data_IF_588682274728
#
_entry.id   IF_588682274728
#
_cell.length_a   1.000
_cell.length_b   1.000
_cell.length_c   1.000
_cell.angle_alpha   90.00
_cell.angle_beta   90.00
_cell.angle_gamma   90.00
#
_symmetry.space_group_name_H-M   'P 1'
#
loop_
_entity.id
_entity.type
_entity.pdbx_description
1 polymer ?
#
# COMPACT_ATOMS: atom_id res chain seq x y z
N UNK A 1 -25.72 11.92 -0.57
CA UNK A 1 -26.03 11.44 -2.01
C UNK A 1 -24.39 12.24 -2.74
N UNK A 2 -24.98 11.45 -3.83
CA UNK A 2 -23.68 11.83 -4.31
C UNK A 2 -23.88 13.01 -5.61
N UNK A 3 -23.15 14.39 -4.73
CA UNK A 3 -23.74 15.55 -5.78
C UNK A 3 -23.61 15.92 -7.25
N UNK A 4 -23.23 14.73 -8.01
CA UNK A 4 -23.27 14.63 -9.06
C UNK A 4 -24.16 14.04 -10.04
N UNK A 5 -24.78 12.70 -9.33
CA UNK A 5 -25.70 12.03 -10.21
C UNK A 5 -26.65 11.48 -8.74
N UNK A 6 -26.96 12.64 -7.51
CA UNK A 6 -28.43 12.62 -7.04
C UNK A 6 -28.97 11.16 -6.31
N UNK A 7 -27.65 10.05 -7.14
CA UNK A 7 -28.07 8.65 -6.65
C UNK A 7 -27.43 8.46 -5.41
N UNK A 8 -28.27 7.43 -4.20
CA UNK A 8 -27.92 7.61 -3.14
C UNK A 8 -26.20 6.63 -3.14
N UNK A 9 -25.30 7.15 -2.06
CA UNK A 9 -24.00 6.62 -2.04
C UNK A 9 -24.40 5.02 -2.01
N UNK A 10 -23.14 4.19 -2.39
CA UNK A 10 -23.20 2.93 -1.96
C UNK A 10 -22.24 2.81 -0.80
N UNK A 11 -22.60 1.24 -0.13
CA UNK A 11 -22.59 0.48 0.84
C UNK A 11 -20.57 1.13 1.44
N UNK A 12 -19.79 0.80 0.15
CA UNK A 12 -18.58 1.43 0.52
C UNK A 12 -17.95 3.09 0.61
N UNK A 13 -18.32 3.53 -0.12
CA UNK A 13 -18.60 4.86 0.38
C UNK A 13 -19.10 5.72 1.25
N UNK A 14 -19.76 4.82 1.56
CA UNK A 14 -20.47 5.29 3.12
C UNK A 14 -20.05 5.30 4.16
N UNK A 15 -18.91 3.71 4.18
CA UNK A 15 -18.01 3.24 4.68
C UNK A 15 -16.89 4.14 5.00
N UNK A 16 -16.57 4.49 3.81
CA UNK A 16 -15.33 5.37 3.78
C UNK A 16 -15.42 7.19 4.46
N UNK A 17 -16.74 7.47 3.86
CA UNK A 17 -17.68 8.63 5.08
C UNK A 17 -17.55 8.67 6.05
N UNK A 18 -17.81 7.70 6.66
CA UNK A 18 -18.00 7.45 8.28
C UNK A 18 -16.81 7.51 8.66
N UNK A 19 -15.23 6.99 8.39
CA UNK A 19 -13.91 6.38 8.61
C UNK A 19 -13.11 7.33 7.69
N UNK A 20 -13.31 8.70 7.47
CA UNK A 20 -12.29 8.88 6.12
C UNK A 20 -10.90 9.48 6.37
N UNK A 21 -10.12 8.59 7.46
CA UNK A 21 -8.65 8.59 7.75
C UNK A 21 -8.66 7.19 7.69
N UNK A 22 -9.46 6.10 6.62
CA UNK A 22 -9.14 5.03 6.56
C UNK A 22 -8.77 3.85 7.92
N UNK A 23 -9.07 4.43 9.20
CA UNK A 23 -8.91 3.49 10.24
C UNK A 23 -9.47 2.41 10.38
N UNK A 24 -11.06 2.65 10.24
CA UNK A 24 -11.62 1.45 10.44
C UNK A 24 -11.67 1.00 12.13
N UNK A 25 -12.05 -0.29 11.84
CA UNK A 25 -11.42 -0.73 13.48
C UNK A 25 -10.27 -1.71 13.28
N UNK A 26 -9.64 -1.40 12.51
CA UNK A 26 -8.17 -2.19 12.70
C UNK A 26 -6.96 -2.60 13.57
N UNK A 27 -7.19 -1.16 14.58
CA UNK A 27 -6.51 -1.24 15.73
C UNK A 27 -7.14 -2.18 16.94
N UNK A 28 -8.54 -2.56 16.95
CA UNK A 28 -8.87 -3.22 17.72
C UNK A 28 -9.15 -4.95 17.75
N UNK A 29 -9.25 -5.00 16.10
CA UNK A 29 -8.64 -5.89 15.59
C UNK A 29 -7.37 -6.67 16.01
N UNK A 30 -6.42 -5.79 15.58
CA UNK A 30 -5.03 -5.93 15.84
C UNK A 30 -4.81 -6.30 17.38
N UNK A 31 -5.13 -5.82 18.40
CA UNK A 31 -5.15 -5.52 19.76
C UNK A 31 -5.87 -6.72 20.24
N UNK A 32 -6.29 -7.47 19.48
CA UNK A 32 -7.33 -8.69 19.85
C UNK A 32 -6.40 -10.04 19.44
N UNK A 33 -5.88 -11.06 20.56
CA UNK A 33 -5.14 -11.87 20.26
C UNK A 33 -5.62 -13.21 19.66
N UNK A 34 -6.81 -12.93 19.69
CA UNK A 34 -7.74 -14.09 19.40
C UNK A 34 -8.86 -14.29 18.04
N UNK A 35 -8.01 -12.95 17.26
CA UNK A 35 -8.59 -12.60 15.98
C UNK A 35 -7.60 -13.45 15.14
N UNK A 36 -8.40 -13.62 14.22
CA UNK A 36 -7.73 -14.83 13.17
C UNK A 36 -8.00 -13.70 11.38
N UNK A 37 -8.60 -12.31 11.52
CA UNK A 37 -8.95 -12.27 10.76
C UNK A 37 -9.72 -10.82 11.04
N UNK A 38 -10.14 -9.78 9.54
CA UNK A 38 -10.80 -8.46 9.96
C UNK A 38 -11.93 -8.66 9.68
N UNK A 39 -12.47 -7.38 9.82
CA UNK A 39 -14.22 -7.35 10.07
C UNK A 39 -14.28 -7.58 8.18
N UNK A 40 -15.69 -7.87 7.71
CA UNK A 40 -15.94 -7.05 6.67
C UNK A 40 -16.09 -5.84 5.57
N UNK A 41 -15.87 -5.24 6.85
CA UNK A 41 -16.16 -3.78 6.88
C UNK A 41 -14.44 -3.12 6.67
N UNK A 42 -13.68 -3.58 7.81
CA UNK A 42 -12.38 -3.47 8.01
C UNK A 42 -11.67 -3.92 6.34
N UNK A 43 -12.36 -5.44 5.59
CA UNK A 43 -12.02 -5.79 4.47
C UNK A 43 -11.79 -4.36 3.13
N UNK A 44 -12.87 -3.39 3.10
CA UNK A 44 -12.24 -2.33 2.44
C UNK A 44 -11.38 -0.94 2.65
N UNK A 45 -11.12 -0.96 4.28
CA UNK A 45 -10.16 0.03 4.77
C UNK A 45 -8.83 -0.42 4.58
N UNK A 46 -8.44 -2.05 4.94
CA UNK A 46 -7.45 -2.62 4.77
C UNK A 46 -6.40 -2.81 3.41
N UNK A 47 -7.48 -2.59 2.11
CA UNK A 47 -7.29 -2.39 1.09
C UNK A 47 -6.58 -1.45 0.53
N UNK A 48 -6.61 -0.01 1.32
CA UNK A 48 -6.02 1.39 1.14
C UNK A 48 -4.83 1.21 2.04
N UNK A 49 -4.53 0.13 2.84
CA UNK A 49 -3.02 -0.01 3.77
C UNK A 49 -2.35 -1.60 2.55
N UNK A 50 -2.70 -1.87 1.71
CA UNK A 50 -1.81 -2.15 0.94
C UNK A 50 -2.43 -4.02 1.06
N UNK A 51 -3.09 -4.37 1.88
CA UNK A 51 -3.70 -5.58 2.34
C UNK A 51 -5.04 -5.97 1.84
N UNK A 52 -5.29 -7.23 1.68
CA UNK A 52 -5.91 -7.96 0.54
C UNK A 52 -6.13 -9.84 1.78
N UNK A 53 -7.35 -9.31 2.32
CA UNK A 53 -7.61 -10.51 3.40
C UNK A 53 -8.61 -11.76 2.53
N UNK A 54 -7.70 -13.10 2.29
CA UNK A 54 -7.88 -14.27 1.34
C UNK A 54 -8.07 -15.43 2.67
N UNK A 55 -9.13 -16.14 2.24
CA UNK A 55 -8.74 -17.99 2.56
C UNK A 55 -7.90 -18.52 1.98
N UNK A 56 -7.68 -19.73 2.71
CA UNK A 56 -6.83 -20.84 1.87
C UNK A 56 -7.96 -22.06 1.03
N UNK A 57 -8.16 -21.87 -0.36
CA UNK A 57 -9.24 -22.53 -0.71
C UNK A 57 -9.55 -24.15 -0.17
N UNK A 58 -8.15 -24.69 0.06
CA UNK A 58 -7.83 -26.10 -0.12
C UNK A 58 -8.74 -26.66 1.52
N UNK A 59 -8.93 -25.43 2.41
CA UNK A 59 -8.63 -25.76 3.42
C UNK A 59 -10.57 -25.64 3.75
N UNK A 60 -11.52 -25.06 2.57
CA UNK A 60 -12.53 -24.37 2.99
C UNK A 60 -13.60 -25.79 3.53
N UNK A 61 -13.02 -27.04 3.54
CA UNK A 61 -13.97 -27.95 3.49
C UNK A 61 -13.94 -28.16 5.17
N UNK A 62 -12.47 -28.14 5.76
CA UNK A 62 -12.50 -28.17 6.98
C UNK A 62 -12.12 -27.88 7.72
N UNK A 63 -12.57 -26.21 7.52
CA UNK A 63 -12.48 -24.64 8.41
C UNK A 63 -11.97 -23.70 7.13
N UNK A 64 -12.16 -22.05 7.31
CA UNK A 64 -11.62 -21.60 6.66
C UNK A 64 -10.05 -20.89 7.43
N UNK A 65 -9.08 -20.69 6.63
CA UNK A 65 -8.31 -20.64 7.49
C UNK A 65 -7.72 -19.42 6.61
N UNK A 66 -7.45 -17.76 7.79
CA UNK A 66 -7.51 -17.09 7.10
C UNK A 66 -5.58 -16.57 6.95
N UNK A 67 -5.71 -15.78 5.73
CA UNK A 67 -4.65 -15.00 5.42
C UNK A 67 -4.65 -13.92 4.83
N UNK A 68 -3.33 -13.47 4.81
CA UNK A 68 -3.62 -11.77 4.02
C UNK A 68 -2.32 -11.82 2.89
N UNK A 69 -2.96 -10.93 1.74
CA UNK A 69 -1.55 -10.63 0.30
C UNK A 69 -1.44 -9.22 0.86
N UNK A 70 -0.16 -8.91 1.42
CA UNK A 70 0.70 -7.86 1.38
C UNK A 70 1.14 -7.24 0.19
N UNK A 71 0.90 -6.01 -0.81
CA UNK A 71 1.42 -5.54 -1.55
C UNK A 71 2.33 -4.04 -1.53
N UNK A 72 3.63 -4.56 -2.05
CA UNK A 72 4.48 -2.83 -1.68
C UNK A 72 4.18 -1.88 -3.35
N UNK A 73 5.15 -0.79 -2.80
CA UNK A 73 5.07 0.11 -3.99
C UNK A 73 6.25 0.35 -4.23
N UNK A 74 6.50 0.07 -5.41
CA UNK A 74 7.69 0.53 -6.22
C UNK A 74 7.50 1.39 -7.48
N UNK A 75 6.94 3.04 -7.32
CA UNK A 75 7.15 3.57 -8.62
C UNK A 75 8.08 3.16 -10.07
N UNK A 76 7.63 3.44 -10.89
CA UNK A 76 8.06 2.84 -12.29
C UNK A 76 8.94 1.73 -12.07
N UNK A 77 8.63 0.44 -11.10
CA UNK A 77 9.12 -0.75 -11.21
C UNK A 77 10.77 -0.85 -10.42
N UNK A 78 11.08 0.54 -9.83
CA UNK A 78 12.33 0.75 -8.85
C UNK A 78 12.49 0.32 -8.03
N UNK A 79 13.58 -0.54 -7.64
CA UNK A 79 13.87 -1.18 -6.16
C UNK A 79 15.48 -1.14 -6.34
N UNK A 80 15.86 -0.55 -5.32
CA UNK A 80 17.52 -0.82 -5.07
C UNK A 80 17.36 -2.34 -4.46
N UNK A 81 18.52 -2.80 -4.87
CA UNK A 81 18.84 -4.08 -4.74
C UNK A 81 19.14 -4.58 -3.39
N UNK A 82 19.24 -3.43 -2.36
CA UNK A 82 19.02 -3.48 -1.08
C UNK A 82 17.84 -3.84 -0.31
N UNK A 83 16.82 -2.83 -1.13
CA UNK A 83 15.70 -2.99 -0.37
C UNK A 83 15.07 -4.23 -0.45
N UNK A 84 15.47 -4.82 -1.84
CA UNK A 84 15.17 -6.09 -2.44
C UNK A 84 15.04 -7.46 -1.60
N UNK A 85 16.89 -7.09 -0.54
CA UNK A 85 17.00 -8.04 0.39
C UNK A 85 16.17 -7.92 1.57
N UNK A 86 15.97 -6.96 1.70
CA UNK A 86 15.02 -6.91 2.99
C UNK A 86 13.38 -7.49 2.50
N UNK A 87 13.31 -7.15 1.58
CA UNK A 87 11.65 -8.16 0.88
C UNK A 87 11.65 -9.99 0.99
N UNK A 88 13.40 -10.49 0.74
CA UNK A 88 13.38 -11.76 0.42
C UNK A 88 13.29 -12.00 1.55
N UNK A 89 14.27 -11.16 2.21
CA UNK A 89 14.10 -12.13 3.88
C UNK A 89 12.43 -12.03 4.54
N UNK A 90 12.36 -11.00 4.66
CA UNK A 90 10.57 -10.63 5.05
C UNK A 90 9.76 -11.66 4.57
N UNK A 91 9.74 -11.95 3.42
CA UNK A 91 9.21 -13.15 2.50
C UNK A 91 9.09 -14.34 3.28
N UNK A 92 10.51 -15.06 3.67
CA UNK A 92 10.51 -16.23 4.68
C UNK A 92 10.27 -15.81 5.86
N UNK A 93 10.34 -15.07 6.64
CA UNK A 93 9.63 -14.62 7.36
C UNK A 93 8.19 -14.76 8.39
N UNK A 94 7.55 -14.22 7.47
CA UNK A 94 6.67 -13.18 7.19
C UNK A 94 5.26 -14.17 6.59
N UNK A 95 5.81 -14.37 5.50
CA UNK A 95 4.67 -15.09 4.05
C UNK A 95 5.02 -16.41 3.75
N UNK A 96 4.48 -17.06 2.60
CA UNK A 96 4.86 -18.24 2.25
C UNK A 96 6.56 -18.55 1.80
N UNK A 97 7.35 -17.71 2.26
CA UNK A 97 9.07 -17.58 1.60
C UNK A 97 8.75 -17.43 -0.12
N UNK A 98 7.51 -16.57 -0.49
CA UNK A 98 8.02 -16.42 -1.94
C UNK A 98 7.68 -14.79 -2.10
N UNK A 99 8.00 -14.05 -3.32
CA UNK A 99 7.60 -12.90 -3.69
C UNK A 99 7.17 -12.67 -5.23
N UNK A 100 6.14 -12.48 -5.61
CA UNK A 100 5.96 -12.48 -6.43
C UNK A 100 5.57 -10.90 -7.34
N UNK A 101 5.80 -10.52 -8.28
CA UNK A 101 6.03 -9.57 -9.22
C UNK A 101 4.41 -9.39 -10.00
N UNK A 102 3.87 -7.95 -10.03
CA UNK A 102 2.45 -7.97 -10.40
C UNK A 102 2.68 -6.81 -11.98
N UNK A 103 1.73 -7.08 -12.72
CA UNK A 103 1.68 -6.27 -14.10
C UNK A 103 1.90 -4.88 -13.47
N UNK A 104 1.70 -4.47 -12.22
CA UNK A 104 1.68 -3.32 -11.90
C UNK A 104 3.19 -2.83 -11.14
N UNK A 105 4.47 -3.64 -11.49
CA UNK A 105 5.30 -3.59 -11.17
C UNK A 105 6.12 -3.49 -9.43
N UNK A 106 5.02 -3.76 -9.09
CA UNK A 106 5.08 -4.26 -7.54
C UNK A 106 5.06 -5.56 -6.93
N UNK A 107 5.56 -5.58 -6.07
CA UNK A 107 5.88 -7.20 -5.39
C UNK A 107 4.35 -7.50 -4.12
N UNK A 108 4.18 -8.83 -4.09
CA UNK A 108 3.18 -9.53 -3.36
C UNK A 108 4.02 -10.30 -2.44
N UNK A 109 3.40 -10.32 -1.14
CA UNK A 109 3.49 -11.25 0.21
C UNK A 109 2.41 -11.97 0.20
N UNK A 110 2.58 -13.38 0.19
CA UNK A 110 0.92 -14.23 0.18
C UNK A 110 1.28 -15.07 1.77
N UNK A 111 -0.22 -15.15 2.30
CA UNK A 111 -0.09 -16.21 3.05
C UNK A 111 0.36 -15.62 4.46
N UNK A 112 0.18 -14.36 4.40
CA UNK A 112 0.82 -13.60 6.01
C UNK A 112 -0.11 -13.52 6.95
N UNK A 113 -0.24 -14.05 8.16
CA UNK A 113 -1.07 -14.39 9.24
C UNK A 113 -0.78 -12.91 9.80
N UNK A 114 -1.67 -13.00 10.48
CA UNK A 114 -2.33 -11.55 11.31
C UNK A 114 -1.19 -11.17 12.18
N UNK A 115 -0.61 -11.81 12.92
CA UNK A 115 0.36 -11.76 13.84
C UNK A 115 1.39 -10.99 13.26
N UNK A 116 1.59 -11.29 11.95
CA UNK A 116 3.34 -11.09 11.15
C UNK A 116 2.66 -9.56 10.37
N UNK A 117 1.82 -9.37 10.27
CA UNK A 117 1.43 -8.13 9.15
C UNK A 117 2.28 -6.97 10.12
N UNK A 118 2.21 -6.60 11.00
CA UNK A 118 2.29 -5.40 11.86
C UNK A 118 3.92 -5.30 11.35
N UNK A 119 4.45 -6.77 11.95
CA UNK A 119 6.22 -6.29 11.83
C UNK A 119 6.83 -6.49 10.32
N UNK A 120 5.81 -7.11 9.49
CA UNK A 120 6.08 -6.58 8.02
C UNK A 120 6.37 -5.48 7.41
N UNK A 121 4.96 -4.52 7.53
CA UNK A 121 4.79 -3.78 6.93
C UNK A 121 5.26 -1.91 7.37
N UNK A 122 5.80 -2.43 9.11
CA UNK A 122 6.78 -1.55 9.51
C UNK A 122 8.13 -1.58 8.95
N UNK A 123 8.52 -2.95 8.43
CA UNK A 123 10.13 -3.05 8.06
C UNK A 123 10.01 -2.69 6.54
N UNK A 124 9.20 -2.90 6.12
CA UNK A 124 8.91 -2.53 4.53
C UNK A 124 9.40 -0.69 4.97
N UNK A 125 8.70 -0.06 5.74
CA UNK A 125 8.77 1.49 6.00
C UNK A 125 9.92 1.75 6.31
N UNK A 126 10.48 1.20 6.86
CA UNK A 126 11.59 1.22 7.28
C UNK A 126 13.08 1.13 6.65
N UNK A 127 12.50 0.26 5.41
CA UNK A 127 13.42 0.25 4.31
C UNK A 127 13.11 0.96 3.03
N UNK A 128 12.38 2.37 3.97
CA UNK A 128 11.98 3.65 2.38
C UNK A 128 11.18 3.18 1.43
N UNK A 129 10.22 2.08 1.84
CA UNK A 129 9.05 1.78 0.76
C UNK A 129 8.33 1.67 1.57
N UNK A 130 6.84 1.53 1.16
CA UNK A 130 5.59 1.54 1.46
C UNK A 130 4.63 0.20 0.91
N UNK A 131 3.31 0.34 1.85
CA UNK A 131 2.30 -0.72 1.42
C UNK A 131 1.14 0.50 0.95
N UNK A 132 1.21 1.91 1.71
CA UNK A 132 -0.17 2.52 1.46
C UNK A 132 -0.46 2.97 -0.11
N UNK A 133 -2.02 1.96 -0.28
CA UNK A 133 -2.91 3.18 -1.59
C UNK A 133 -2.05 1.93 -2.82
N UNK A 134 -1.39 0.87 -2.43
CA UNK A 134 -1.09 -0.22 -3.70
C UNK A 134 -2.76 -0.91 -3.79
N UNK A 135 -3.72 -1.13 -2.89
CA UNK A 135 -4.72 -1.32 -3.33
C UNK A 135 -6.14 -0.13 -2.71
N UNK A 136 -6.90 -0.51 -3.01
CA UNK A 136 -8.09 0.55 -2.68
C UNK A 136 -8.53 1.33 -3.62
N UNK A 137 -9.73 1.88 -3.44
CA UNK A 137 -10.17 3.14 -4.40
C UNK A 137 -9.40 4.37 -4.60
N UNK A 138 -8.51 4.32 -4.90
CA UNK A 138 -7.52 5.31 -4.75
C UNK A 138 -6.56 4.90 -6.36
N UNK A 139 -5.76 6.11 -6.83
CA UNK A 139 -4.46 5.97 -7.27
C UNK A 139 -3.46 4.74 -7.10
N UNK A 140 -3.40 3.71 -7.43
CA UNK A 140 -2.76 2.93 -7.61
C UNK A 140 -1.08 3.31 -7.65
N UNK A 141 -0.12 1.87 -7.73
CA UNK A 141 1.46 2.12 -8.16
C UNK A 141 1.46 2.65 -9.37
N UNK A 142 2.08 3.77 -9.46
CA UNK A 142 2.44 4.50 -10.94
C UNK A 142 3.53 4.12 -11.69
N UNK A 143 3.10 3.07 -12.78
CA UNK A 143 3.87 2.20 -13.97
C UNK A 143 5.04 3.73 -14.89
N UNK A 144 5.79 2.76 -14.58
CA UNK A 144 6.61 3.87 -15.74
C UNK A 144 7.64 2.34 -17.00
N UNK A 145 8.34 2.80 -18.29
CA UNK A 145 8.93 1.77 -18.51
C UNK A 145 10.32 1.21 -17.74
N UNK A 146 9.93 -0.40 -18.23
CA UNK A 146 10.79 -1.26 -17.01
C UNK A 146 12.62 -1.17 -17.41
N UNK A 147 12.78 -0.53 -18.50
CA UNK A 147 14.23 -0.56 -18.79
C UNK A 147 14.68 0.62 -17.98
N UNK A 148 16.13 0.09 -17.99
CA UNK A 148 16.78 1.24 -17.00
C UNK A 148 16.99 2.50 -18.21
N UNK A 149 17.08 3.91 -17.73
CA UNK A 149 17.37 4.82 -18.40
C UNK A 149 18.51 5.20 -18.57
N UNK A 150 18.17 5.35 -20.23
CA UNK A 150 19.22 5.37 -21.27
C UNK A 150 19.29 6.46 -22.09
N UNK A 151 18.53 7.57 -21.58
CA UNK A 151 18.44 8.72 -21.89
C UNK A 151 17.60 9.61 -20.90
N UNK A 152 17.63 11.18 -21.46
CA UNK A 152 16.94 11.92 -20.26
C UNK A 152 15.71 12.13 -20.69
N UNK A 153 15.06 11.28 -21.33
CA UNK A 153 12.95 11.37 -21.03
C UNK A 153 13.14 10.46 -20.47
N UNK A 154 13.85 9.12 -20.40
CA UNK A 154 13.85 8.16 -19.86
C UNK A 154 13.88 8.35 -17.98
N UNK A 155 15.18 9.47 -17.89
CA UNK A 155 15.19 10.05 -16.74
C UNK A 155 14.09 10.66 -16.22
N UNK A 156 13.22 11.91 -17.01
CA UNK A 156 11.93 12.65 -16.49
C UNK A 156 11.14 12.04 -16.40
N UNK A 157 11.01 10.78 -17.27
CA UNK A 157 9.82 10.31 -17.06
C UNK A 157 9.89 9.53 -15.54
N UNK A 158 10.89 8.91 -14.93
CA UNK A 158 10.90 8.14 -13.75
C UNK A 158 10.42 9.23 -12.39
N UNK A 159 10.76 10.56 -12.55
CA UNK A 159 10.90 12.04 -11.61
C UNK A 159 9.82 12.28 -12.27
N UNK A 160 8.95 12.32 -13.07
CA UNK A 160 7.30 12.20 -12.77
C UNK A 160 6.89 11.86 -12.87
N UNK A 161 7.37 9.98 -12.44
CA UNK A 161 6.00 8.77 -11.95
C UNK A 161 6.15 9.01 -10.06
N UNK A 162 7.70 9.56 -10.34
CA UNK A 162 7.65 9.60 -8.53
C UNK A 162 6.78 10.80 -8.06
N UNK A 163 6.89 12.09 -8.74
CA UNK A 163 6.07 13.61 -8.21
C UNK A 163 4.86 13.27 -8.16
N UNK A 164 4.20 12.36 -9.45
CA UNK A 164 2.71 12.11 -9.57
C UNK A 164 2.12 11.06 -8.65
N UNK A 165 3.45 10.00 -8.32
CA UNK A 165 3.22 9.59 -7.22
C UNK A 165 2.65 9.79 -5.72
N UNK A 166 3.55 10.73 -5.72
CA UNK A 166 3.77 11.83 -4.51
C UNK A 166 2.20 12.45 -4.24
N UNK A 167 2.18 13.16 -5.53
CA UNK A 167 1.00 14.12 -5.56
C UNK A 167 -0.65 13.28 -5.35
N UNK A 168 -0.49 11.82 -5.38
CA UNK A 168 -1.65 10.86 -5.46
C UNK A 168 -2.02 10.16 -4.54
N UNK A 169 -0.93 10.35 -3.37
CA UNK A 169 -1.05 9.70 -2.24
C UNK A 169 -2.11 9.70 -1.54
N UNK A 170 -2.97 8.17 -0.96
CA UNK A 170 -4.23 9.15 0.04
C UNK A 170 -3.08 10.16 1.58
N UNK A 171 -3.79 11.09 1.59
CA UNK A 171 -3.41 11.79 3.20
C UNK A 171 -4.11 11.24 4.21
N UNK A 172 -3.59 10.19 4.96
CA UNK A 172 -4.21 9.31 5.95
C UNK A 172 -3.19 9.74 7.13
N UNK A 173 -3.62 9.83 8.21
CA UNK A 173 -2.77 9.38 9.46
C UNK A 173 -2.80 8.11 9.98
N UNK A 174 -4.01 7.11 9.83
CA UNK A 174 -4.14 6.40 9.87
C UNK A 174 -3.09 5.49 9.91
N UNK A 175 -2.77 4.89 8.54
CA UNK A 175 -1.93 4.11 8.01
C UNK A 175 -0.43 4.19 9.04
N UNK A 176 0.37 5.31 8.74
CA UNK A 176 1.33 5.21 10.13
C UNK A 176 1.47 5.23 11.28
N UNK A 177 0.21 5.49 11.93
CA UNK A 177 -0.11 5.51 13.36
C UNK A 177 -0.38 4.02 13.72
N UNK A 178 -1.07 3.09 12.50
CA UNK A 178 -1.38 1.94 13.01
C UNK A 178 -0.09 0.80 12.89
N UNK A 179 0.69 1.33 11.53
CA UNK A 179 1.68 0.09 11.27
C UNK A 179 2.67 0.30 11.33
N UNK A 180 3.41 1.79 11.68
CA UNK A 180 4.83 1.93 12.01
C UNK A 180 4.93 2.58 13.43
N UNK A 181 4.08 3.38 13.86
CA UNK A 181 4.34 4.17 15.34
C UNK A 181 3.80 2.93 16.27
N UNK A 182 2.73 2.63 15.86
CA UNK A 182 1.75 1.10 16.90
C UNK A 182 2.44 -0.19 17.04
N UNK A 183 3.74 -0.46 16.11
CA UNK A 183 3.76 -1.59 15.95
C UNK A 183 5.85 -1.62 16.83
N UNK A 184 5.96 -2.05 17.49
CA UNK A 184 7.32 -2.07 18.94
C UNK A 184 7.92 -3.49 18.37
N UNK A 185 9.22 -3.88 16.98
CA UNK A 185 9.29 -5.25 17.03
C UNK A 185 10.93 -4.79 16.23
N UNK A 186 11.88 -5.55 17.21
CA UNK A 186 13.06 -5.85 16.57
C UNK A 186 13.22 -7.22 15.80
N UNK A 187 13.43 -7.20 14.55
CA UNK A 187 13.78 -8.03 13.91
C UNK A 187 15.00 -8.21 13.76
N UNK A 188 16.11 -7.80 14.38
CA UNK A 188 17.68 -8.25 14.02
C UNK A 188 17.69 -7.73 12.46
N UNK A 189 16.91 -7.30 11.47
CA UNK A 189 17.31 -6.68 10.18
C UNK A 189 18.15 -5.18 10.18
N UNK A 190 18.36 -4.51 11.35
CA UNK A 190 19.19 -2.96 11.28
C UNK A 190 20.15 -2.98 10.27
N UNK A 191 21.32 -3.90 10.01
CA UNK A 191 22.02 -3.24 8.94
C UNK A 191 20.91 -3.74 7.99
N UNK A 192 20.60 -4.61 7.33
CA UNK A 192 20.16 -4.81 6.39
C UNK A 192 19.35 -3.60 6.13
N UNK A 193 18.03 -3.09 6.76
CA UNK A 193 17.55 -1.64 6.56
C UNK A 193 18.12 -0.91 6.32
N UNK A 194 19.35 -0.14 7.40
CA UNK A 194 20.54 0.74 6.95
C UNK A 194 20.79 0.68 5.49
N UNK A 195 20.99 -0.18 5.26
CA UNK A 195 21.69 -0.54 3.51
C UNK A 195 20.63 -0.13 2.95
N UNK A 196 19.86 -0.60 2.79
CA UNK A 196 18.26 -0.24 1.88
C UNK A 196 17.87 1.17 2.23
N UNK A 197 18.15 1.83 3.30
CA UNK A 197 17.64 3.46 3.68
C UNK A 197 19.06 4.19 2.64
N UNK A 198 20.39 3.88 3.02
CA UNK A 198 21.37 4.44 2.18
C UNK A 198 21.13 4.04 0.67
N UNK A 199 20.39 3.30 0.07
CA UNK A 199 20.42 3.18 -1.04
C UNK A 199 19.18 3.89 -1.90
N UNK A 200 18.56 4.98 -1.28
CA UNK A 200 17.50 5.79 -1.69
C UNK A 200 18.24 7.20 -1.24
N UNK A 201 18.15 7.99 -2.43
CA UNK A 201 18.89 9.38 -2.08
C UNK A 201 18.00 10.24 -1.32
N UNK A 202 16.62 10.14 -1.07
CA UNK A 202 15.81 10.99 -0.61
C UNK A 202 15.52 9.96 1.07
N UNK A 203 14.64 10.88 1.40
CA UNK A 203 13.35 10.72 2.52
C UNK A 203 12.54 9.74 1.92
N UNK A 204 11.59 8.98 2.46
CA UNK A 204 10.96 8.05 1.96
C UNK A 204 10.20 8.61 1.22
N UNK A 205 10.08 8.09 -0.42
CA UNK A 205 9.10 9.09 -1.34
C UNK A 205 7.89 8.48 -0.91
N UNK A 206 7.67 7.64 -0.06
CA UNK A 206 5.98 7.41 -0.18
C UNK A 206 5.38 7.82 1.33
N UNK A 207 5.62 8.90 1.84
CA UNK A 207 5.39 9.86 2.82
C UNK A 207 4.31 10.28 2.23
N UNK A 208 3.26 10.55 2.78
CA UNK A 208 1.77 11.49 2.37
C UNK A 208 2.40 13.23 2.68
N UNK A 209 2.18 13.69 2.94
CA UNK A 209 1.85 15.25 3.07
C UNK A 209 0.76 14.98 4.26
N UNK A 210 0.34 15.60 5.12
CA UNK A 210 -0.49 15.27 6.36
C UNK A 210 -1.97 15.75 5.50
N UNK A 211 -2.91 15.12 6.51
CA UNK A 211 -4.34 15.25 5.83
C UNK A 211 -4.98 16.79 6.50
N UNK A 212 -5.77 17.42 5.58
CA UNK A 212 -6.43 18.47 5.82
C UNK A 212 -7.47 18.13 6.51
N UNK A 213 -8.37 19.35 7.58
CA UNK A 213 -9.00 19.18 8.27
C UNK A 213 -10.70 20.32 7.39
N UNK A 214 -11.26 19.64 7.72
CA UNK A 214 -12.71 20.06 7.26
C UNK A 214 -12.88 21.02 8.79
N UNK A 215 -14.17 21.71 8.47
CA UNK A 215 -15.08 22.51 9.23
C UNK A 215 -15.21 22.16 10.80
N UNK A 216 -15.43 20.65 10.53
CA UNK A 216 -15.45 19.87 12.02
C UNK A 216 -13.96 19.81 12.87
N UNK A 217 -13.10 19.99 11.92
CA UNK A 217 -11.81 19.23 12.50
C UNK A 217 -11.43 17.90 12.16
N UNK A 218 -12.33 17.28 11.02
CA UNK A 218 -12.25 16.03 11.16
C UNK A 218 -11.25 15.89 9.89
N UNK A 219 -10.51 15.03 9.50
CA UNK A 219 -9.62 14.81 8.35
C UNK A 219 -10.17 14.29 6.92
N UNK A 220 -9.47 15.14 6.05
CA UNK A 220 -10.16 14.99 4.82
C UNK A 220 -8.87 15.44 3.85
N UNK A 221 -9.28 14.10 3.03
CA UNK A 221 -8.23 14.03 1.90
C UNK A 221 -8.97 15.42 0.96
N UNK A 222 -7.56 16.15 0.19
CA UNK A 222 -7.93 17.30 -0.14
C UNK A 222 -8.30 16.80 -2.03
N UNK A 223 -7.92 16.29 -2.10
CA UNK A 223 -7.91 15.15 -3.87
C UNK A 223 -8.95 14.11 -3.55
N UNK A 224 -8.60 13.40 -2.92
CA UNK A 224 -10.33 12.41 -2.83
C UNK A 224 -11.61 12.71 -1.67
N UNK A 225 -11.06 13.90 -1.25
CA UNK A 225 -12.33 13.72 -0.05
C UNK A 225 -12.41 12.71 0.70
N UNK A 226 -13.88 12.85 1.42
CA UNK A 226 -14.13 11.66 2.16
C UNK A 226 -14.97 10.58 1.57
N UNK A 227 -14.69 10.13 0.61
CA UNK A 227 -15.69 8.98 0.31
C UNK A 227 -14.92 8.33 -1.06
N UNK A 228 -13.64 9.11 -0.94
CA UNK A 228 -12.82 8.59 -1.94
C UNK A 228 -13.03 8.15 -3.69
N UNK A 229 -12.69 7.73 -4.51
CA UNK A 229 -12.89 7.34 -5.55
C UNK A 229 -13.94 6.14 -5.09
N UNK A 230 -15.18 6.06 -6.55
CA UNK A 230 -16.17 5.17 -6.05
C UNK A 230 -15.32 3.50 -6.58
N UNK A 231 -13.72 3.48 -7.75
CA UNK A 231 -13.04 2.63 -8.06
C UNK A 231 -11.59 3.21 -7.87
N UNK A 232 -10.80 1.99 -7.97
CA UNK A 232 -9.21 2.35 -8.52
C UNK A 232 -9.33 3.18 -9.62
N UNK A 233 -8.51 4.02 -9.27
CA UNK A 233 -7.48 4.77 -10.85
C UNK A 233 -6.38 4.28 -11.18
N UNK A 234 -5.66 3.91 -12.42
CA UNK A 234 -4.23 3.69 -12.61
C UNK A 234 -3.93 4.36 -13.46
N UNK A 235 -2.36 4.92 -13.45
CA UNK A 235 -1.67 5.63 -14.06
C UNK A 235 -0.04 4.97 -14.52
N UNK A 236 -0.04 5.62 -15.64
CA UNK A 236 1.49 4.60 -16.01
C UNK A 236 1.66 5.47 -16.77
N UNK A 237 3.20 5.98 -17.49
CA UNK A 237 3.92 6.55 -18.20
C UNK A 237 4.08 5.62 -19.67
N UNK A 238 4.71 5.99 -20.75
CA UNK A 238 4.83 4.99 -21.59
C UNK A 238 5.91 6.43 -22.43
N UNK A 239 6.96 6.33 -22.70
CA UNK A 239 7.82 6.60 -24.09
C UNK A 239 7.58 5.45 -25.09
N UNK A 240 6.94 7.13 -26.21
CA UNK A 240 6.64 6.25 -27.82
C UNK A 240 7.94 5.68 -28.46
N UNK A 241 8.36 4.91 -28.44
CA UNK A 241 9.22 4.07 -28.90
C UNK A 241 8.16 3.29 -30.76
N UNK A 242 9.14 2.96 -32.02
CA UNK A 242 8.75 1.94 -32.46
C UNK A 242 8.43 0.29 -32.19
N UNK A 243 8.70 0.14 -31.02
CA UNK A 243 8.28 -1.11 -31.03
C UNK A 243 7.62 -1.53 -29.19
N UNK A 244 7.18 -0.66 -28.59
CA UNK A 244 6.61 -0.37 -26.98
C UNK A 244 5.05 -0.14 -27.14
N UNK A 245 4.40 0.21 -28.65
CA UNK A 245 3.15 0.36 -28.72
C UNK A 245 1.98 -1.08 -28.15
N UNK A 246 1.80 -1.37 -27.51
CA UNK A 246 0.80 -2.07 -26.40
C UNK A 246 -0.29 -1.90 -26.05
#
# INVERSE_FOLDING_TARGET
MDPTSGKPLAKNELLKADKPDLSGTIRETLANPEADRFSGDDEQFIKFHGIYQQDDRDKRKTGKEYSVMVRTRQTGGIVPAAQYLVYDELSGRFANGTLRITSRQTFQFHGVLQKGIGPLIKSINEALSSTLATCGDVNRNVTAPSNPPVDTVAVQVDEDAFTLTRALLPRTTAYHSIWVDGVQVDLGLGEKIAKARASVDQANPYMPPPADTDDSGAPVDPLYGKTYLPRKFKTGFAIPDRKSVV
#
